data_IF_778675205120
#
_entry.id   IF_778675205120
#
_cell.length_a   1.000
_cell.length_b   1.000
_cell.length_c   1.000
_cell.angle_alpha   90.00
_cell.angle_beta   90.00
_cell.angle_gamma   90.00
#
_symmetry.space_group_name_H-M   'P 1'
#
loop_
_entity.id
_entity.type
_entity.pdbx_description
1 polymer ?
#
# COMPACT_ATOMS: atom_id res chain seq x y z
N UNK A 1 -7.30 -21.43 -9.92
CA UNK A 1 -7.60 -19.95 -9.93
C UNK A 1 -6.85 -18.98 -10.61
N UNK A 2 -7.40 -17.84 -11.36
CA UNK A 2 -6.50 -17.11 -11.61
C UNK A 2 -5.41 -16.10 -10.54
N UNK A 3 -6.51 -15.76 -9.72
CA UNK A 3 -5.85 -14.81 -8.37
C UNK A 3 -7.27 -15.06 -7.55
N UNK A 4 -6.50 -14.23 -6.06
CA UNK A 4 -7.78 -13.81 -5.47
C UNK A 4 -7.78 -12.32 -5.66
N UNK A 5 -9.12 -11.85 -4.53
CA UNK A 5 -9.41 -10.59 -4.18
C UNK A 5 -8.33 -10.26 -3.04
N UNK A 6 -7.73 -9.20 -2.66
CA UNK A 6 -8.18 -8.98 -0.91
C UNK A 6 -7.78 -7.11 -0.66
N UNK A 7 -8.11 -7.08 0.56
CA UNK A 7 -7.83 -5.51 0.81
C UNK A 7 -6.26 -5.09 1.28
N UNK A 8 -6.23 -3.46 1.46
CA UNK A 8 -5.19 -2.96 1.21
C UNK A 8 -4.68 -1.76 2.01
N UNK A 9 -5.07 -1.87 3.61
CA UNK A 9 -4.97 -0.99 4.11
C UNK A 9 -3.65 0.21 4.99
N UNK A 10 -2.64 -1.40 4.91
CA UNK A 10 -1.40 -0.70 5.57
C UNK A 10 -0.55 -1.75 4.78
N UNK A 11 -0.89 -2.51 3.38
CA UNK A 11 0.37 -3.76 2.75
C UNK A 11 -0.45 -4.79 2.74
N UNK A 12 -1.99 -4.87 3.28
CA UNK A 12 -2.60 -6.55 3.16
C UNK A 12 -2.97 -7.09 1.84
N UNK A 13 -2.73 -6.33 0.49
CA UNK A 13 -2.49 -7.22 -0.84
C UNK A 13 -0.96 -7.64 -1.27
N UNK A 14 -0.08 -6.24 -0.73
CA UNK A 14 1.34 -6.51 -1.34
C UNK A 14 2.22 -7.37 -0.12
N UNK A 15 2.23 -7.37 0.92
CA UNK A 15 2.66 -7.56 2.36
C UNK A 15 2.81 -9.33 2.24
N UNK A 16 1.49 -9.66 1.91
CA UNK A 16 1.77 -11.48 1.62
C UNK A 16 1.62 -11.95 0.14
N UNK A 17 1.54 -11.03 -0.76
CA UNK A 17 1.61 -11.28 -2.05
C UNK A 17 3.54 -11.42 -1.99
N UNK A 18 3.91 -10.21 -1.83
CA UNK A 18 5.49 -10.20 -1.38
C UNK A 18 6.01 -11.86 -0.37
N UNK A 19 5.54 -12.13 0.64
CA UNK A 19 5.99 -13.19 1.57
C UNK A 19 5.76 -14.62 0.52
N UNK A 20 4.98 -14.68 -0.03
CA UNK A 20 4.46 -15.92 -0.55
C UNK A 20 5.08 -16.41 -2.26
N UNK A 21 5.82 -15.08 -2.83
CA UNK A 21 6.57 -15.20 -4.18
C UNK A 21 5.18 -14.78 -4.74
N UNK A 22 4.38 -14.50 -4.75
CA UNK A 22 3.29 -14.11 -5.97
C UNK A 22 3.19 -12.24 -6.51
N UNK A 23 2.28 -11.79 -7.06
CA UNK A 23 2.07 -10.54 -7.39
C UNK A 23 1.12 -9.84 -6.88
N UNK A 24 1.13 -9.01 -5.98
CA UNK A 24 -0.22 -8.44 -5.34
C UNK A 24 -0.28 -6.68 -5.94
N UNK A 25 -1.61 -6.53 -6.06
CA UNK A 25 -1.64 -4.95 -6.65
C UNK A 25 -2.34 -4.30 -5.91
N UNK A 26 -1.87 -2.99 -5.41
CA UNK A 26 -2.89 -1.99 -4.61
C UNK A 26 -3.05 -1.31 -5.69
N UNK A 27 -3.86 -1.09 -6.30
CA UNK A 27 -4.09 -0.02 -7.35
C UNK A 27 -4.11 1.72 -6.60
N UNK A 28 -4.23 2.63 -7.56
CA UNK A 28 -4.63 3.94 -7.01
C UNK A 28 -6.43 4.16 -6.23
N UNK A 29 -5.99 4.62 -5.28
CA UNK A 29 -7.46 5.15 -3.97
C UNK A 29 -8.65 5.41 -5.10
N UNK A 30 -9.89 4.34 -4.66
CA UNK A 30 -11.21 4.80 -5.73
C UNK A 30 -10.90 4.11 -6.82
N UNK A 31 -9.63 3.22 -7.64
CA UNK A 31 -9.90 2.85 -8.54
C UNK A 31 -11.04 1.53 -9.36
N UNK A 32 -11.27 0.99 -7.62
CA UNK A 32 -11.53 -0.49 -7.42
C UNK A 32 -13.24 0.80 -6.02
N UNK A 33 -14.22 -0.20 -7.01
CA UNK A 33 -15.35 -0.38 -5.39
C UNK A 33 -15.37 -0.44 -4.55
N UNK A 34 -15.20 -0.04 -3.23
CA UNK A 34 -15.37 -0.47 -1.83
C UNK A 34 -16.93 -1.12 -1.18
N UNK A 35 -18.13 -0.72 -2.20
CA UNK A 35 -19.02 -1.23 -1.88
C UNK A 35 -19.54 -2.68 -1.47
N UNK A 36 -19.62 -3.09 -0.20
CA UNK A 36 -20.08 -3.84 0.45
C UNK A 36 -18.67 -4.78 0.82
N UNK A 37 -17.63 -3.91 1.35
CA UNK A 37 -16.47 -4.13 1.57
C UNK A 37 -16.47 -3.37 3.10
N UNK A 38 -16.05 -4.76 4.33
CA UNK A 38 -16.16 -4.10 5.46
C UNK A 38 -15.25 -3.33 5.96
N UNK A 39 -15.08 -2.02 6.28
CA UNK A 39 -13.79 -1.11 5.86
C UNK A 39 -12.93 -1.78 7.45
N UNK A 40 -12.00 -1.01 7.33
CA UNK A 40 -10.57 -0.87 8.20
C UNK A 40 -10.66 0.44 8.55
N UNK A 41 -10.26 1.51 7.27
CA UNK A 41 -10.41 2.83 7.40
C UNK A 41 -10.77 3.19 5.93
N UNK A 42 -11.91 4.07 5.63
CA UNK A 42 -12.52 4.43 4.78
C UNK A 42 -11.32 5.20 4.09
N UNK A 43 -10.36 6.24 4.99
CA UNK A 43 -9.50 6.58 4.05
C UNK A 43 -8.00 6.34 3.34
N UNK A 44 -8.10 4.69 3.90
CA UNK A 44 -6.97 4.30 3.40
C UNK A 44 -7.31 2.61 3.02
N UNK A 45 -8.10 2.56 2.80
CA UNK A 45 -8.75 0.82 2.24
C UNK A 45 -8.61 1.15 0.75
N UNK A 46 -8.09 0.05 0.22
CA UNK A 46 -7.96 -0.23 -0.90
C UNK A 46 -8.96 -1.88 -1.19
N UNK A 47 -8.99 -2.14 -2.66
CA UNK A 47 -8.67 -3.28 -2.90
C UNK A 47 -8.15 -4.07 -4.06
N UNK A 48 -7.40 -4.91 -4.24
CA UNK A 48 -6.68 -5.41 -5.12
C UNK A 48 -6.37 -6.64 -5.45
N UNK A 49 -6.02 -7.39 -6.68
CA UNK A 49 -5.84 -8.46 -7.15
C UNK A 49 -4.33 -8.98 -6.12
N UNK A 50 -4.50 -10.30 -5.90
CA UNK A 50 -2.93 -11.28 -5.77
C UNK A 50 -3.31 -12.26 -6.83
N UNK A 51 -1.92 -12.63 -7.75
CA UNK A 51 -2.14 -13.53 -8.62
C UNK A 51 -0.65 -13.75 -9.17
N UNK A 52 -0.98 -14.84 -9.69
CA UNK A 52 0.70 -15.81 -9.70
C UNK A 52 1.14 -15.00 -11.04
N UNK A 53 0.77 -14.03 -11.79
CA UNK A 53 1.84 -12.92 -12.76
C UNK A 53 1.17 -11.60 -12.88
N UNK A 54 1.83 -10.62 -13.13
CA UNK A 54 1.39 -9.26 -13.28
C UNK A 54 0.18 -9.59 -14.72
N UNK A 55 0.40 -10.24 -15.46
CA UNK A 55 -0.83 -10.73 -16.66
C UNK A 55 -1.91 -10.92 -15.67
N UNK A 56 -2.10 -11.85 -14.93
CA UNK A 56 -3.32 -12.19 -14.17
C UNK A 56 -4.02 -11.25 -13.37
N UNK A 57 -3.00 -10.46 -12.87
CA UNK A 57 -3.39 -9.09 -11.45
C UNK A 57 -3.97 -8.04 -12.74
N UNK A 58 -3.33 -8.05 -13.91
CA UNK A 58 -4.05 -6.85 -15.45
C UNK A 58 -5.73 -7.63 -15.21
N UNK A 59 -5.80 -8.68 -15.82
CA UNK A 59 -7.21 -9.31 -16.10
C UNK A 59 -7.90 -8.94 -14.81
N UNK A 60 -7.67 -9.50 -13.58
CA UNK A 60 -8.10 -8.85 -12.48
C UNK A 60 -8.99 -8.12 -12.10
N UNK A 61 -7.71 -7.16 -12.41
CA UNK A 61 -8.43 -5.45 -11.75
C UNK A 61 -9.03 -5.00 -13.24
N UNK A 62 -8.79 -5.24 -14.41
CA UNK A 62 -9.80 -4.77 -15.57
C UNK A 62 -11.11 -5.64 -15.11
N UNK A 63 -11.45 -6.37 -14.65
CA UNK A 63 -12.27 -6.93 -14.31
C UNK A 63 -13.36 -6.17 -12.86
N UNK A 64 -12.74 -5.51 -11.90
CA UNK A 64 -13.43 -5.15 -10.74
C UNK A 64 -12.51 -3.65 -10.61
N UNK A 65 -12.37 -3.01 -11.43
CA UNK A 65 -11.90 -1.51 -11.55
C UNK A 65 -13.09 -0.60 -12.46
N UNK A 66 -13.14 0.32 -12.17
CA UNK A 66 -14.34 1.09 -12.66
C UNK A 66 -14.91 2.66 -11.81
N UNK A 67 -16.11 3.16 -12.41
CA UNK A 67 -16.46 3.88 -11.04
C UNK A 67 -18.01 3.32 -11.21
N UNK A 68 -18.33 3.28 -9.80
CA UNK A 68 -19.65 3.08 -8.83
C UNK A 68 -20.33 4.08 -8.39
N UNK A 69 -21.18 4.32 -8.70
CA UNK A 69 -22.18 5.30 -7.97
C UNK A 69 -22.35 5.28 -6.67
N UNK A 70 -22.35 4.23 -6.48
CA UNK A 70 -22.95 3.73 -4.93
C UNK A 70 -21.34 3.93 -3.76
N UNK A 71 -20.67 4.20 -4.20
CA UNK A 71 -19.11 4.79 -3.60
C UNK A 71 -18.72 5.58 -3.78
N UNK A 72 -19.02 6.60 -2.77
CA UNK A 72 -18.69 8.10 -2.89
C UNK A 72 -17.23 8.24 -2.88
N UNK A 73 -15.86 7.28 -3.06
CA UNK A 73 -14.48 7.80 -3.11
C UNK A 73 -14.67 6.61 -4.09
N UNK A 74 -14.98 6.17 -5.06
CA UNK A 74 -14.77 5.30 -6.40
C UNK A 74 -14.51 6.86 -7.34
N UNK A 75 -13.28 6.46 -8.24
CA UNK A 75 -12.58 7.40 -9.52
C UNK A 75 -14.13 7.37 -10.79
N UNK A 76 -13.80 8.42 -11.14
CA UNK A 76 -14.42 8.45 -12.27
C UNK A 76 -14.17 8.05 -13.19
N UNK A 77 -12.47 8.20 -13.45
CA UNK A 77 -11.56 7.95 -14.10
C UNK A 77 -11.18 7.08 -14.91
N UNK A 78 -11.70 7.06 -16.45
CA UNK A 78 -11.84 5.86 -17.26
C UNK A 78 -10.39 4.85 -16.88
N UNK A 79 -11.29 3.28 -16.98
CA UNK A 79 -10.50 2.03 -16.74
C UNK A 79 -9.78 2.26 -17.75
N UNK A 80 -7.81 1.96 -17.83
CA UNK A 80 -7.32 1.43 -19.21
C UNK A 80 -7.25 0.00 -19.34
N UNK A 81 -7.09 0.03 -20.55
CA UNK A 81 -7.06 -1.55 -20.76
C UNK A 81 -5.61 -2.16 -20.49
N UNK A 82 -5.22 -2.43 -19.42
CA UNK A 82 -3.91 -3.01 -18.27
C UNK A 82 -3.19 -4.19 -19.35
N UNK A 83 -4.19 -4.89 -20.04
CA UNK A 83 -3.78 -6.17 -20.59
C UNK A 83 -3.20 -5.70 -21.52
N UNK A 84 -3.96 -4.60 -22.63
CA UNK A 84 -2.91 -3.98 -23.82
C UNK A 84 -1.45 -3.83 -22.94
N UNK A 85 -1.46 -2.46 -22.15
CA UNK A 85 -0.34 -1.95 -21.48
C UNK A 85 0.88 -3.00 -21.23
N UNK A 86 0.58 -4.17 -21.16
CA UNK A 86 1.61 -5.06 -20.82
C UNK A 86 2.37 -5.64 -21.81
N UNK A 87 2.06 -4.60 -23.17
CA UNK A 87 2.91 -4.82 -24.75
C UNK A 87 3.61 -3.45 -24.97
N UNK A 88 3.56 -2.48 -23.55
CA UNK A 88 4.09 -1.28 -23.82
C UNK A 88 5.41 -0.93 -24.17
N UNK A 89 6.06 -0.82 -25.64
CA UNK A 89 7.41 -0.90 -25.18
C UNK A 89 8.21 0.72 -24.78
N UNK A 90 7.64 1.18 -23.76
CA UNK A 90 8.39 2.10 -23.29
C UNK A 90 9.41 2.33 -22.17
N UNK A 91 9.45 0.62 -21.74
CA UNK A 91 10.76 0.19 -20.69
C UNK A 91 11.99 0.32 -21.12
N UNK A 92 12.44 0.90 -22.50
CA UNK A 92 13.73 1.49 -23.01
C UNK A 92 13.43 3.13 -22.51
N UNK A 93 12.61 3.69 -22.21
CA UNK A 93 12.50 5.02 -21.76
C UNK A 93 12.08 5.66 -20.52
N UNK A 94 11.68 4.63 -19.42
CA UNK A 94 11.07 4.66 -17.73
C UNK A 94 12.17 5.52 -17.08
N UNK A 95 11.54 6.18 -16.65
CA UNK A 95 12.25 7.10 -15.73
C UNK A 95 12.20 6.16 -14.05
N UNK A 96 13.06 5.41 -13.78
CA UNK A 96 13.03 4.86 -12.50
C UNK A 96 13.60 5.43 -11.15
N UNK A 97 12.90 5.80 -10.33
CA UNK A 97 13.32 6.44 -8.98
C UNK A 97 13.86 5.56 -8.17
N UNK A 98 14.70 5.20 -7.51
CA UNK A 98 15.16 4.84 -6.08
C UNK A 98 15.23 5.47 -5.12
N UNK A 99 14.78 5.16 -4.27
CA UNK A 99 14.77 5.56 -3.02
C UNK A 99 16.02 5.77 -2.22
N UNK A 100 16.55 6.54 -1.94
CA UNK A 100 17.64 6.43 -1.17
C UNK A 100 17.91 5.97 -0.02
N UNK A 101 16.64 6.53 0.94
CA UNK A 101 17.08 6.47 2.44
C UNK A 101 15.21 5.73 2.41
N UNK A 102 14.98 5.43 4.04
CA UNK A 102 13.68 4.68 4.31
C UNK A 102 13.52 3.19 3.68
N UNK A 103 13.61 3.02 2.81
CA UNK A 103 13.46 1.67 1.52
C UNK A 103 14.33 0.63 2.28
N UNK A 104 15.53 1.01 2.44
CA UNK A 104 16.61 0.29 2.28
C UNK A 104 17.64 0.26 3.25
N UNK A 105 17.19 1.36 4.76
CA UNK A 105 17.78 1.17 6.05
C UNK A 105 17.24 -0.59 6.80
N UNK A 106 17.66 -0.70 7.34
CA UNK A 106 17.31 -2.24 8.33
C UNK A 106 16.74 -3.22 7.04
N UNK A 107 17.68 -3.57 6.23
CA UNK A 107 16.76 -4.44 4.91
C UNK A 107 18.09 -5.80 5.43
N UNK A 108 17.11 -7.17 5.47
CA UNK A 108 18.17 -8.38 4.96
C UNK A 108 18.78 -8.07 3.73
N UNK A 109 20.23 -8.77 3.83
CA UNK A 109 21.42 -8.83 2.95
C UNK A 109 20.19 -9.85 1.51
N UNK A 110 19.76 -10.68 1.93
CA UNK A 110 19.02 -11.16 0.49
C UNK A 110 18.17 -10.21 0.25
N UNK A 111 17.16 -9.93 0.84
CA UNK A 111 16.07 -8.65 -0.02
C UNK A 111 16.98 -7.88 -0.47
N UNK A 112 17.96 -7.16 -0.42
CA UNK A 112 19.13 -6.17 -0.80
C UNK A 112 19.19 -6.62 -2.12
N UNK A 113 19.94 -8.23 -1.74
CA UNK A 113 20.81 -8.52 -3.09
C UNK A 113 19.19 -8.74 -4.14
N UNK A 114 18.11 -9.16 -4.25
CA UNK A 114 17.12 -9.93 -4.94
C UNK A 114 16.56 -8.09 -5.00
N UNK A 115 16.24 -7.31 -4.63
CA UNK A 115 15.65 -5.80 -5.09
C UNK A 115 16.89 -5.19 -5.95
N UNK A 116 18.07 -5.40 -5.73
CA UNK A 116 18.98 -4.31 -6.70
C UNK A 116 19.48 -5.53 -8.00
N UNK A 117 19.22 -6.96 -8.19
CA UNK A 117 19.50 -7.45 -9.20
C UNK A 117 17.96 -7.71 -9.60
N UNK A 118 16.26 -7.10 -9.22
CA UNK A 118 15.15 -6.82 -10.07
C UNK A 118 16.12 -5.12 -10.71
N UNK A 119 16.25 -4.22 -9.95
CA UNK A 119 16.40 -3.09 -10.44
C UNK A 119 17.70 -3.01 -11.87
N UNK A 120 18.32 -3.54 -11.79
CA UNK A 120 19.78 -4.10 -12.42
C UNK A 120 19.27 -4.55 -13.94
N UNK A 121 17.77 -5.47 -13.99
CA UNK A 121 17.20 -5.76 -14.76
C UNK A 121 16.67 -4.85 -15.83
N UNK A 122 15.85 -3.98 -14.96
CA UNK A 122 15.34 -2.57 -15.57
C UNK A 122 16.08 -1.52 -16.19
N UNK A 123 17.23 -1.74 -15.65
CA UNK A 123 18.34 -0.75 -16.72
C UNK A 123 19.48 -1.45 -17.55
N UNK A 124 19.56 -2.96 -17.76
CA UNK A 124 19.53 -3.66 -18.96
C UNK A 124 18.48 -3.54 -19.90
N UNK A 125 17.23 -3.49 -19.53
CA UNK A 125 16.27 -3.59 -20.59
C UNK A 125 15.82 -1.82 -21.10
N UNK A 126 17.16 -0.94 -20.66
CA UNK A 126 17.40 0.44 -21.33
C UNK A 126 16.44 1.47 -20.03
N UNK A 127 15.99 1.02 -18.79
CA UNK A 127 15.56 2.34 -18.04
C UNK A 127 16.20 3.13 -17.45
N UNK A 128 16.01 4.05 -17.33
CA UNK A 128 16.72 5.16 -16.43
C UNK A 128 16.52 5.40 -15.19
N UNK A 129 17.29 4.52 -14.32
CA UNK A 129 17.51 4.75 -12.98
C UNK A 129 18.37 5.61 -12.58
N UNK A 130 17.71 6.52 -11.59
CA UNK A 130 18.38 7.15 -10.50
C UNK A 130 18.13 7.37 -8.89
N UNK A 131 18.73 7.48 -8.05
CA UNK A 131 18.22 8.13 -6.84
C UNK A 131 17.80 9.12 -6.46
N UNK A 132 16.32 8.86 -5.87
CA UNK A 132 15.86 10.46 -5.25
C UNK A 132 15.63 9.95 -3.65
N UNK A 133 15.18 10.98 -2.96
CA UNK A 133 14.58 11.30 -1.92
C UNK A 133 13.03 11.79 -1.88
N UNK A 134 13.05 11.21 -0.68
CA UNK A 134 10.89 10.90 -0.48
C UNK A 134 10.84 12.12 0.45
N UNK A 135 10.48 13.51 0.25
CA UNK A 135 10.11 13.84 1.50
C UNK A 135 9.13 13.70 2.32
N UNK A 136 9.40 14.08 3.94
CA UNK A 136 8.37 13.26 4.73
C UNK A 136 8.08 11.94 5.01
N UNK A 137 8.61 10.88 4.12
CA UNK A 137 8.54 9.14 4.64
C UNK A 137 8.41 8.95 5.98
N UNK A 138 9.47 9.53 6.61
CA UNK A 138 9.06 8.68 8.20
C UNK A 138 8.10 9.36 8.97
N UNK A 139 7.76 10.54 8.83
CA UNK A 139 6.31 10.92 9.15
C UNK A 139 4.91 9.74 8.59
N UNK A 140 5.29 9.03 7.78
CA UNK A 140 3.85 8.51 7.00
C UNK A 140 3.90 7.25 7.88
N UNK A 141 4.03 6.71 8.48
CA UNK A 141 3.65 5.61 9.39
C UNK A 141 2.69 5.93 10.79
N UNK A 142 3.27 7.40 11.10
CA UNK A 142 2.39 8.50 12.79
C UNK A 142 0.92 8.66 11.77
N UNK A 143 1.57 9.42 10.68
CA UNK A 143 0.17 9.41 9.93
C UNK A 143 -1.08 8.36 9.41
N UNK A 144 -0.29 7.57 9.40
CA UNK A 144 -1.53 6.52 8.78
C UNK A 144 -2.08 5.72 9.74
N UNK A 145 -1.73 6.24 11.56
CA UNK A 145 -2.21 5.13 12.30
C UNK A 145 -3.21 6.26 13.02
N UNK A 146 -2.76 7.36 12.68
CA UNK A 146 -3.85 8.43 13.14
C UNK A 146 -4.96 9.04 12.49
N UNK A 147 -4.89 8.03 11.35
CA UNK A 147 -6.24 7.69 10.56
C UNK A 147 -6.57 6.69 10.78
N UNK A 148 -6.06 5.82 10.76
CA UNK A 148 -6.69 3.83 10.90
C UNK A 148 -7.27 4.07 11.78
N UNK A 149 -6.95 3.66 13.00
CA UNK A 149 -6.58 3.50 14.59
C UNK A 149 -8.36 4.24 14.60
N UNK A 150 -8.75 5.50 14.67
CA UNK A 150 -9.72 6.03 14.71
C UNK A 150 -10.83 6.11 14.16
N UNK A 151 -10.78 5.72 12.70
CA UNK A 151 -11.74 4.97 11.53
C UNK A 151 -12.21 3.45 12.18
N UNK A 152 -11.16 2.72 12.31
CA UNK A 152 -11.67 1.51 12.67
C UNK A 152 -12.19 1.51 13.98
N UNK A 153 -11.88 2.07 14.97
CA UNK A 153 -13.03 2.18 16.17
C UNK A 153 -14.14 2.76 15.74
N UNK A 154 -14.19 3.74 14.97
CA UNK A 154 -15.63 4.68 14.81
C UNK A 154 -16.90 3.61 13.82
N UNK A 155 -16.55 2.50 13.10
CA UNK A 155 -17.38 1.39 12.70
C UNK A 155 -16.57 0.42 13.85
N UNK A 156 -16.44 0.44 14.70
CA UNK A 156 -16.58 -1.00 15.72
C UNK A 156 -17.08 -0.84 16.77
N UNK A 157 -17.38 0.68 17.17
CA UNK A 157 -17.19 1.47 18.44
C UNK A 157 -18.57 0.43 18.99
N UNK A 158 -19.60 0.48 18.53
CA UNK A 158 -21.19 0.00 19.07
C UNK A 158 -21.08 -1.40 19.27
N UNK A 159 -20.49 -2.01 18.86
CA UNK A 159 -20.30 -3.57 18.75
C UNK A 159 -19.07 -3.84 20.02
N UNK A 160 -17.89 -2.78 19.80
CA UNK A 160 -16.70 -2.99 21.13
C UNK A 160 -17.96 -2.76 22.79
N UNK A 161 -18.93 -1.91 22.72
CA UNK A 161 -19.45 -1.50 23.80
C UNK A 161 -20.64 -2.29 24.20
N UNK A 162 -21.03 -2.99 22.80
CA UNK A 162 -22.54 -4.24 22.93
C UNK A 162 -21.94 -5.60 23.45
N UNK A 163 -20.59 -5.95 22.73
CA UNK A 163 -20.12 -7.12 22.45
C UNK A 163 -18.77 -7.77 22.95
N UNK A 164 -18.19 -6.54 23.45
CA UNK A 164 -16.58 -7.04 23.73
C UNK A 164 -16.09 -8.42 23.27
N UNK A 165 -16.37 -9.79 23.81
CA UNK A 165 -16.30 -10.79 23.74
C UNK A 165 -16.36 -11.42 22.41
N UNK A 166 -16.93 -11.02 21.30
CA UNK A 166 -16.81 -11.41 20.28
C UNK A 166 -15.25 -11.09 19.49
N UNK A 167 -14.74 -10.19 19.79
CA UNK A 167 -13.69 -9.78 19.20
C UNK A 167 -12.29 -10.44 19.70
N UNK A 168 -11.40 -10.95 19.40
CA UNK A 168 -10.34 -11.40 19.72
C UNK A 168 -9.37 -10.24 20.65
N UNK A 169 -8.12 -10.52 21.89
CA UNK A 169 -7.55 -9.91 22.31
C UNK A 169 -7.10 -8.81 21.66
N UNK A 170 -6.02 -9.28 20.63
CA UNK A 170 -5.39 -8.73 19.81
C UNK A 170 -6.28 -7.75 19.15
N UNK A 171 -6.92 -7.96 18.01
CA UNK A 171 -8.25 -7.44 17.10
C UNK A 171 -9.42 -5.67 18.83
N UNK A 172 -9.39 -6.76 20.25
CA UNK A 172 -9.94 -5.67 20.90
C UNK A 172 -8.67 -4.63 21.02
N UNK A 173 -7.63 -4.73 21.58
CA UNK A 173 -6.60 -3.68 22.05
C UNK A 173 -6.52 -2.94 21.28
N UNK A 174 -5.91 -3.23 19.92
CA UNK A 174 -6.32 -2.50 18.40
C UNK A 174 -7.17 -1.34 18.10
N UNK A 175 -8.31 -2.42 18.22
CA UNK A 175 -9.27 -1.28 18.46
C UNK A 175 -9.36 -0.36 19.09
N UNK A 176 -9.42 -0.60 20.67
CA UNK A 176 -9.59 -0.03 21.93
C UNK A 176 -8.46 1.10 21.98
N UNK A 177 -7.05 1.15 21.54
CA UNK A 177 -5.99 1.86 20.95
C UNK A 177 -6.82 3.31 19.88
N UNK A 178 -8.02 3.12 19.40
CA UNK A 178 -8.53 4.38 18.77
C UNK A 178 -8.94 5.52 19.87
N UNK A 179 -9.11 4.58 20.76
CA UNK A 179 -9.84 6.17 21.72
C UNK A 179 -8.43 7.23 22.52
N UNK A 180 -7.30 6.76 21.96
CA UNK A 180 -5.70 7.74 21.99
C UNK A 180 -5.68 8.31 21.36
N UNK A 181 -6.32 8.81 20.53
CA UNK A 181 -6.31 9.47 19.32
C UNK A 181 -6.95 10.51 19.26
N UNK A 182 -6.60 11.76 19.96
CA UNK A 182 -7.68 12.92 20.02
C UNK A 182 -8.13 13.41 18.23
N UNK A 183 -9.32 13.88 17.94
CA UNK A 183 -9.57 14.49 16.53
C UNK A 183 -8.56 15.25 16.31
N UNK A 184 -7.81 16.28 16.70
CA UNK A 184 -6.88 17.05 16.37
C UNK A 184 -5.06 15.92 15.57
N UNK A 185 -5.08 14.76 16.08
CA UNK A 185 -4.04 14.32 15.83
C UNK A 185 -4.57 14.07 14.27
N UNK A 186 -5.82 13.38 14.27
CA UNK A 186 -6.46 12.91 13.19
C UNK A 186 -6.49 14.18 11.82
N UNK A 187 -6.96 15.45 12.46
CA UNK A 187 -6.60 16.50 11.26
C UNK A 187 -4.91 16.91 11.10
N UNK A 188 -4.60 16.69 11.91
CA UNK A 188 -2.68 17.29 11.60
C UNK A 188 -2.43 15.83 10.63
N UNK A 189 -2.44 14.73 10.75
CA UNK A 189 -2.14 13.32 9.93
C UNK A 189 -2.83 14.21 8.49
N UNK A 190 -3.97 14.24 8.45
CA UNK A 190 -4.92 14.62 7.25
C UNK A 190 -3.64 15.97 6.32
N UNK A 191 -3.59 16.94 7.13
CA UNK A 191 -2.79 18.17 6.58
C UNK A 191 -1.52 17.68 6.21
N UNK A 192 -0.72 16.42 6.75
CA UNK A 192 0.69 15.94 6.91
C UNK A 192 0.64 15.28 5.31
N UNK A 193 -0.94 14.36 5.04
CA UNK A 193 -0.80 13.81 4.05
C UNK A 193 -0.95 14.70 3.04
N UNK A 194 -1.95 15.52 2.80
CA UNK A 194 -1.94 16.29 1.96
C UNK A 194 -0.03 17.24 1.70
N UNK A 195 0.13 17.72 2.24
CA UNK A 195 1.53 17.76 2.01
C UNK A 195 2.70 16.93 1.04
N UNK A 196 2.73 15.60 1.59
CA UNK A 196 3.37 14.67 1.53
C UNK A 196 2.85 14.61 0.19
N UNK A 197 1.79 14.75 -0.42
CA UNK A 197 0.96 14.00 -1.49
C UNK A 197 1.89 15.48 -2.67
N UNK A 198 1.67 16.75 -2.21
CA UNK A 198 1.95 17.89 -2.99
C UNK A 198 3.52 17.38 -2.84
N UNK A 199 4.13 17.37 -2.36
CA UNK A 199 5.69 17.01 -2.28
C UNK A 199 6.19 15.68 -3.40
N UNK A 200 5.72 15.00 -3.01
CA UNK A 200 5.95 14.03 -3.49
C UNK A 200 5.74 13.80 -5.14
N UNK A 201 4.30 14.49 -5.50
CA UNK A 201 4.54 15.15 -6.93
C UNK A 201 4.86 16.09 -7.99
N UNK A 202 5.28 17.14 -6.95
CA UNK A 202 6.12 17.79 -7.62
C UNK A 202 7.60 17.80 -7.24
N UNK A 203 8.14 16.62 -6.13
CA UNK A 203 9.40 16.67 -6.13
C UNK A 203 10.42 16.12 -6.41
N UNK A 204 9.31 14.81 -6.83
CA UNK A 204 9.61 13.23 -6.73
C UNK A 204 9.15 12.74 -8.27
N UNK A 205 7.62 12.88 -8.66
CA UNK A 205 7.26 12.48 -9.68
C UNK A 205 7.00 13.08 -11.08
N UNK A 206 7.66 14.73 -10.78
CA UNK A 206 7.83 14.98 -11.62
C UNK A 206 9.43 14.77 -12.63
N UNK A 207 10.50 13.91 -11.58
CA UNK A 207 11.13 13.55 -12.32
C UNK A 207 11.41 12.41 -12.55
N UNK A 208 10.76 11.42 -12.07
CA UNK A 208 10.43 9.87 -12.16
C UNK A 208 9.22 9.30 -12.50
N UNK A 209 9.25 8.80 -13.41
CA UNK A 209 7.73 7.80 -13.62
C UNK A 209 7.43 6.60 -12.73
N UNK A 210 8.12 6.05 -11.87
CA UNK A 210 7.95 5.09 -11.13
C UNK A 210 8.91 5.03 -9.95
N UNK A 211 8.92 4.24 -8.73
CA UNK A 211 9.67 3.96 -7.69
C UNK A 211 9.96 2.42 -7.42
N UNK A 212 10.92 2.13 -7.28
CA UNK A 212 11.75 0.94 -7.30
C UNK A 212 12.10 0.72 -5.89
N UNK A 213 11.57 -0.36 -5.27
CA UNK A 213 11.65 -0.69 -4.10
C UNK A 213 11.25 -1.53 -3.11
N UNK A 214 12.15 -2.51 -1.89
CA UNK A 214 11.48 -3.27 -1.60
C UNK A 214 10.59 -3.47 -1.34
N UNK A 215 9.43 -4.77 -1.13
CA UNK A 215 7.93 -4.52 -0.43
C UNK A 215 7.85 -4.79 0.82
N UNK A 216 8.98 -5.46 1.47
CA UNK A 216 9.20 -5.70 2.97
C UNK A 216 10.68 -5.35 3.35
N UNK A 217 10.93 -5.24 4.52
CA UNK A 217 12.74 -5.56 4.08
C UNK A 217 12.99 -6.46 5.02
N UNK A 218 12.52 -7.81 5.49
CA UNK A 218 12.72 -9.08 5.47
C UNK A 218 11.57 -10.30 4.84
N UNK A 219 12.75 -11.17 4.94
CA UNK A 219 11.86 -12.61 4.51
C UNK A 219 10.61 -12.83 5.14
N UNK A 220 9.66 -13.84 5.25
CA UNK A 220 8.63 -13.74 6.16
C UNK A 220 9.37 -14.61 7.31
N UNK A 221 8.89 -13.80 8.52
CA UNK A 221 9.02 -14.69 9.70
C UNK A 221 8.45 -15.69 10.20
N UNK A 222 9.03 -16.55 10.85
CA UNK A 222 8.16 -18.01 11.34
C UNK A 222 6.76 -17.91 11.66
N UNK A 223 6.19 -18.54 12.36
CA UNK A 223 4.93 -18.24 12.80
C UNK A 223 4.99 -18.11 14.75
N UNK A 224 6.31 -18.24 14.94
CA UNK A 224 6.34 -18.26 16.47
C UNK A 224 6.95 -16.79 16.76
N UNK A 225 7.42 -16.23 15.37
CA UNK A 225 8.44 -14.82 15.44
C UNK A 225 6.97 -13.66 15.21
N UNK A 226 5.92 -14.41 14.72
CA UNK A 226 4.75 -13.44 14.53
C UNK A 226 4.13 -12.33 15.52
N UNK A 227 4.93 -11.67 15.85
CA UNK A 227 4.22 -10.55 16.93
C UNK A 227 3.89 -9.29 15.79
N UNK A 228 3.68 -8.07 17.45
CA UNK A 228 3.53 -6.87 16.38
C UNK A 228 4.72 -6.24 15.89
N UNK A 229 5.98 -6.36 16.81
CA UNK A 229 7.44 -6.03 16.19
C UNK A 229 7.88 -6.04 15.08
N UNK A 230 7.31 -8.21 14.07
CA UNK A 230 6.94 -8.18 12.86
C UNK A 230 6.58 -7.24 12.21
N UNK A 231 5.10 -6.96 12.61
CA UNK A 231 3.87 -6.73 11.80
C UNK A 231 4.43 -5.04 11.79
N UNK A 232 4.92 -3.97 12.26
CA UNK A 232 5.41 -3.25 12.52
C UNK A 232 6.64 -3.15 11.67
N UNK A 233 7.38 -3.88 10.95
CA UNK A 233 8.51 -4.20 10.31
C UNK A 233 7.86 -4.47 9.17
N UNK A 234 6.78 -5.24 8.80
CA UNK A 234 6.63 -5.11 7.33
C UNK A 234 5.35 -4.35 6.88
N UNK A 235 5.22 -3.60 7.29
CA UNK A 235 4.13 -2.47 7.45
C UNK A 235 5.39 -1.37 6.63
N UNK A 236 6.02 -1.40 7.53
CA UNK A 236 6.79 0.19 6.52
C UNK A 236 6.80 0.36 5.54
N UNK A 237 6.85 0.05 4.86
CA UNK A 237 7.56 -0.07 3.56
C UNK A 237 6.69 0.08 2.42
N UNK A 238 4.89 -0.38 3.03
CA UNK A 238 4.27 -0.29 2.31
C UNK A 238 2.80 0.72 2.56
N UNK A 239 3.03 1.41 4.05
CA UNK A 239 2.07 2.45 4.42
C UNK A 239 2.48 3.48 3.67
N UNK A 240 3.56 4.18 3.77
CA UNK A 240 3.56 5.39 2.75
C UNK A 240 2.47 5.39 1.90
N UNK A 241 2.93 4.20 0.95
CA UNK A 241 1.67 4.49 -0.56
C UNK A 241 0.13 4.24 -0.10
N UNK A 242 -0.06 3.56 0.96
CA UNK A 242 -1.30 3.87 1.47
C UNK A 242 -2.07 5.27 1.63
N UNK A 243 -1.06 6.11 2.37
CA UNK A 243 -1.26 7.44 2.99
C UNK A 243 -1.44 8.15 1.59
N UNK A 244 -0.78 7.77 0.92
CA UNK A 244 -1.18 8.78 -0.81
C UNK A 244 -1.77 8.21 -1.63
N UNK A 245 -2.19 7.44 -1.64
CA UNK A 245 -3.26 6.68 -2.47
C UNK A 245 -2.76 6.45 -3.65
N UNK A 246 -1.45 6.37 -3.74
CA UNK A 246 -0.73 5.98 -5.33
C UNK A 246 -0.47 4.49 -5.56
N UNK A 247 -0.93 3.60 -6.73
CA UNK A 247 -0.67 2.61 -7.05
C UNK A 247 0.79 1.66 -6.90
#
# INVERSE_FOLDING_TARGET
ALGALGTDTGGSVRIPSSLCGITGLKPTYGRVSRRGVVPLSWALDHVGPMARSAADAALILKAIAGHDPGDETSSEEPVPDYAKMLEDSRLKSLRVGVPREYFFDNVDAEVLVAVRGAISVLEELGAQVSEVSLPHIAEAPAAVNAIMLPEALAYHHRWLAERPQDYGDDVRGRLEMGLLYPAVSYIEAQRLRSLIVEEWREKVFDGVDLLAAPTTPVAAPSLEEADLEATLTLVRFTNPFNLVGLP
#
